data_IF_672881668942
#
_entry.id   IF_672881668942
#
_cell.length_a   1.000
_cell.length_b   1.000
_cell.length_c   1.000
_cell.angle_alpha   90.00
_cell.angle_beta   90.00
_cell.angle_gamma   90.00
#
_symmetry.space_group_name_H-M   'P 1'
#
loop_
_entity.id
_entity.type
_entity.pdbx_description
1 polymer ?
#
# COMPACT_ATOMS: atom_id res chain seq x y z
N UNK A 1 -0.07 0.21 -13.32
CA UNK A 1 -1.33 0.00 -12.45
C UNK A 1 -0.75 -0.17 -11.20
N UNK A 2 -0.80 -0.46 -9.99
CA UNK A 2 -0.82 -0.36 -8.56
C UNK A 2 -0.05 0.78 -7.77
N UNK A 3 1.11 0.90 -8.39
CA UNK A 3 1.92 2.04 -8.09
C UNK A 3 1.24 3.20 -8.62
N UNK A 4 0.51 3.76 -9.73
CA UNK A 4 -0.09 4.97 -9.78
C UNK A 4 -1.18 5.22 -8.78
N UNK A 5 -2.04 4.20 -8.80
CA UNK A 5 -3.26 4.50 -7.63
C UNK A 5 -2.53 4.37 -6.31
N UNK A 6 -1.69 3.88 -5.88
CA UNK A 6 -0.81 4.67 -4.90
C UNK A 6 -0.98 5.89 -3.99
N UNK A 7 0.39 6.46 -5.51
CA UNK A 7 0.47 7.75 -5.78
C UNK A 7 -1.09 8.60 -5.79
N UNK A 8 -1.98 8.08 -6.35
CA UNK A 8 -3.16 8.71 -6.40
C UNK A 8 -3.41 9.04 -4.76
N UNK A 9 -3.69 7.90 -4.18
CA UNK A 9 -4.19 7.49 -2.70
C UNK A 9 -3.37 8.32 -2.00
N UNK A 10 -1.94 8.49 -1.59
CA UNK A 10 -0.69 9.55 -0.96
C UNK A 10 -1.16 11.15 -1.57
N UNK A 11 -1.48 11.45 -2.69
CA UNK A 11 -2.08 12.85 -3.08
C UNK A 11 -3.18 12.91 -2.57
N UNK A 12 -3.96 12.18 -2.45
CA UNK A 12 -5.77 12.36 -1.59
C UNK A 12 -5.41 12.51 0.25
N UNK A 13 -4.76 11.59 0.64
CA UNK A 13 -4.26 11.91 1.75
C UNK A 13 -3.75 13.17 2.53
N UNK A 14 -2.93 13.54 1.30
CA UNK A 14 -2.12 15.07 1.36
C UNK A 14 -3.00 15.81 1.11
N UNK A 15 -3.78 16.20 0.00
CA UNK A 15 -4.34 17.51 0.08
C UNK A 15 -5.75 17.60 0.35
N UNK A 16 -6.89 16.31 0.54
CA UNK A 16 -8.13 16.33 1.70
C UNK A 16 -8.00 16.15 2.64
N UNK A 17 -7.53 14.98 3.23
CA UNK A 17 -7.14 14.95 4.49
C UNK A 17 -5.89 15.65 5.12
N UNK A 18 -5.37 16.38 4.49
CA UNK A 18 -4.14 17.44 4.96
C UNK A 18 -3.45 16.26 6.14
N UNK A 19 -3.09 14.94 6.25
CA UNK A 19 -2.15 14.11 6.59
C UNK A 19 -0.51 15.04 7.03
N UNK A 20 -0.03 14.96 7.77
CA UNK A 20 1.36 15.77 8.37
C UNK A 20 2.44 14.71 7.04
N UNK A 21 3.63 15.01 6.60
CA UNK A 21 4.43 14.58 5.78
C UNK A 21 4.98 13.06 6.59
N UNK A 22 5.14 13.56 8.17
CA UNK A 22 5.46 12.03 8.62
C UNK A 22 4.72 10.66 8.38
N UNK A 23 3.21 11.37 8.53
CA UNK A 23 2.41 10.64 7.95
C UNK A 23 2.06 10.19 6.72
N UNK A 24 2.15 10.87 5.92
CA UNK A 24 2.56 10.75 4.22
C UNK A 24 3.67 9.36 4.05
N UNK A 25 4.80 9.71 4.51
CA UNK A 25 5.89 9.16 4.38
C UNK A 25 5.77 7.61 4.89
N UNK A 26 4.50 7.51 5.96
CA UNK A 26 4.58 6.29 6.56
C UNK A 26 3.45 5.31 6.13
N UNK A 27 2.70 6.05 5.76
CA UNK A 27 1.15 4.93 4.65
C UNK A 27 2.13 4.72 3.08
N UNK A 28 3.23 5.70 2.81
CA UNK A 28 3.87 5.48 1.58
C UNK A 28 4.93 4.36 1.82
N UNK A 29 5.53 4.14 2.73
CA UNK A 29 6.34 3.06 3.55
C UNK A 29 5.68 1.84 3.23
N UNK A 30 4.60 2.03 4.40
CA UNK A 30 3.51 0.49 4.64
C UNK A 30 3.12 -0.02 3.11
N UNK A 31 2.54 1.28 2.76
CA UNK A 31 1.78 0.45 0.76
C UNK A 31 2.97 -0.02 -0.47
N UNK A 32 4.20 0.74 0.04
CA UNK A 32 5.27 0.43 -0.87
C UNK A 32 5.91 -1.57 -0.77
N UNK A 33 5.81 -1.32 0.90
CA UNK A 33 6.22 -2.72 1.26
C UNK A 33 5.47 -3.71 1.33
N UNK A 34 4.29 -3.29 1.14
CA UNK A 34 3.06 -4.57 0.57
C UNK A 34 3.18 -4.34 -0.64
N UNK A 35 2.80 -3.92 -1.56
CA UNK A 35 3.11 -3.73 -2.75
C UNK A 35 4.84 -4.93 -2.82
N UNK A 36 5.72 -4.51 -2.52
CA UNK A 36 7.11 -5.68 -2.91
C UNK A 36 6.73 -6.75 -2.25
N UNK A 37 5.92 -7.02 -1.03
CA UNK A 37 5.59 -8.57 -0.96
C UNK A 37 4.95 -9.10 -1.97
N UNK A 38 4.02 -8.17 -2.67
CA UNK A 38 2.79 -8.83 -3.00
C UNK A 38 3.76 -8.81 -4.66
N UNK A 39 4.80 -8.95 -4.90
CA UNK A 39 5.65 -9.19 -5.94
C UNK A 39 5.82 -10.67 -5.83
N UNK A 40 6.04 -11.44 -4.84
CA UNK A 40 6.48 -12.77 -4.98
C UNK A 40 5.35 -13.44 -4.94
N UNK A 41 4.33 -12.80 -5.14
CA UNK A 41 2.80 -13.15 -5.63
C UNK A 41 2.32 -13.62 -7.20
N UNK A 42 2.01 -13.99 -7.96
CA UNK A 42 1.15 -13.31 -9.44
C UNK A 42 0.03 -12.80 -8.87
N UNK A 43 0.36 -11.52 -8.25
CA UNK A 43 -1.08 -10.18 -8.15
C UNK A 43 -0.13 -9.21 -8.77
N UNK A 44 -1.18 -8.49 -9.67
CA UNK A 44 -0.88 -7.24 -10.09
C UNK A 44 -1.57 -6.20 -10.77
N UNK A 45 -2.66 -6.34 -9.34
CA UNK A 45 -3.70 -5.41 -9.54
C UNK A 45 -4.10 -5.13 -8.00
N UNK A 46 -5.15 -4.45 -7.80
CA UNK A 46 -5.47 -4.27 -6.03
C UNK A 46 -6.60 -4.59 -6.49
N UNK A 47 -7.22 -5.32 -7.46
CA UNK A 47 -8.66 -5.70 -7.83
C UNK A 47 -8.33 -7.41 -7.66
N UNK A 48 -6.96 -8.18 -7.20
CA UNK A 48 -6.70 -9.16 -7.48
C UNK A 48 -6.42 -9.70 -5.43
N UNK A 49 -6.54 -8.42 -4.77
CA UNK A 49 -5.93 -8.51 -3.35
C UNK A 49 -6.90 -8.93 -2.70
N UNK A 50 -6.94 -10.01 -1.98
CA UNK A 50 -7.96 -10.67 -1.17
C UNK A 50 -7.60 -10.38 0.50
N UNK A 51 -8.50 -10.61 1.49
CA UNK A 51 -8.24 -10.28 2.93
C UNK A 51 -7.39 -11.64 3.44
N UNK A 52 -6.76 -12.47 2.99
CA UNK A 52 -5.92 -13.64 3.23
C UNK A 52 -4.66 -12.93 2.70
N UNK A 53 -4.61 -12.52 1.77
CA UNK A 53 -3.26 -12.24 1.54
C UNK A 53 -2.76 -10.70 2.46
N UNK A 54 -3.46 -10.06 2.84
CA UNK A 54 -3.55 -8.98 3.45
C UNK A 54 -2.82 -9.58 4.66
N UNK A 55 -3.65 -10.73 5.62
CA UNK A 55 -3.69 -11.38 6.62
C UNK A 55 -2.06 -12.21 7.06
N UNK A 56 -1.78 -12.78 5.65
CA UNK A 56 -0.58 -13.49 5.75
C UNK A 56 0.71 -12.07 5.41
N UNK A 57 0.63 -11.26 4.91
CA UNK A 57 1.51 -10.59 5.07
C UNK A 57 1.84 -9.87 6.35
N UNK A 58 0.56 -9.29 7.02
CA UNK A 58 0.34 -9.01 8.34
C UNK A 58 0.96 -10.15 9.37
N UNK A 59 1.46 -11.23 8.97
CA UNK A 59 1.68 -12.38 10.16
C UNK A 59 3.16 -12.83 9.42
N UNK A 60 3.51 -12.17 8.29
CA UNK A 60 5.20 -12.34 8.23
C UNK A 60 6.12 -10.64 8.21
N UNK A 61 5.40 -9.71 8.56
CA UNK A 61 5.49 -8.42 9.16
C UNK A 61 6.13 -8.75 10.38
N UNK A 62 7.25 -8.05 10.78
CA UNK A 62 7.83 -7.61 11.94
C UNK A 62 8.73 -6.48 12.57
#
# INVERSE_FOLDING_TARGET
MMKNEMQDFLAYIKVERRYSPETIHAYERDIQHFCDYLTEVPITSWNDVSVVDVRIYLGVLH
#
